data_IF_894566818235
#
_entry.id   IF_894566818235
#
_cell.length_a   1.000
_cell.length_b   1.000
_cell.length_c   1.000
_cell.angle_alpha   90.00
_cell.angle_beta   90.00
_cell.angle_gamma   90.00
#
_symmetry.space_group_name_H-M   'P 1'
#
loop_
_entity.id
_entity.type
_entity.pdbx_description
1 polymer ?
#
# COMPACT_ATOMS: atom_id res chain seq x y z
N UNK A 1 -4.48 6.50 -0.02
CA UNK A 1 -3.87 4.89 -0.23
C UNK A 1 -4.14 5.45 1.56
N UNK A 2 -5.00 5.26 1.85
CA UNK A 2 -5.24 5.23 3.65
C UNK A 2 -6.09 4.38 4.25
N UNK A 3 -7.26 4.92 5.29
CA UNK A 3 -7.99 4.15 5.64
C UNK A 3 -9.58 4.53 5.22
N UNK A 4 -10.55 4.00 5.64
CA UNK A 4 -11.65 4.67 5.52
C UNK A 4 -12.22 5.83 6.26
N UNK A 5 -11.56 5.61 7.40
CA UNK A 5 -11.61 7.03 8.98
C UNK A 5 -10.83 7.98 8.32
N UNK A 6 -9.54 7.42 7.93
CA UNK A 6 -8.32 8.50 7.07
C UNK A 6 -7.92 8.20 5.82
N UNK A 7 -8.46 8.66 5.25
CA UNK A 7 -8.10 8.50 2.88
C UNK A 7 -6.98 9.30 3.22
N UNK A 8 -6.31 9.01 2.23
CA UNK A 8 -4.84 9.02 1.78
C UNK A 8 -5.16 10.60 1.15
N UNK A 9 -3.92 10.84 0.38
CA UNK A 9 -3.72 11.95 -0.77
C UNK A 9 -4.31 11.16 -2.15
N UNK A 10 -3.90 9.97 -2.22
CA UNK A 10 -3.83 9.22 -3.64
C UNK A 10 -4.91 8.47 -3.36
N UNK A 11 -6.06 8.62 -2.72
CA UNK A 11 -6.70 7.40 -2.67
C UNK A 11 -7.73 7.48 -4.55
N UNK A 12 -7.57 6.03 -4.72
CA UNK A 12 -8.07 5.82 -6.18
C UNK A 12 -9.84 6.35 -6.37
N UNK A 13 -10.13 6.07 -5.07
CA UNK A 13 -12.04 6.07 -5.05
C UNK A 13 -12.13 8.02 -5.39
N UNK A 14 -11.23 8.46 -4.38
CA UNK A 14 -11.98 9.82 -4.53
C UNK A 14 -11.51 10.67 -5.74
N UNK A 15 -10.16 10.02 -6.60
CA UNK A 15 -9.30 10.59 -7.61
C UNK A 15 -10.15 9.85 -8.74
N UNK A 16 -10.92 9.04 -8.87
CA UNK A 16 -11.52 8.28 -10.45
C UNK A 16 -12.40 9.56 -11.01
N UNK A 17 -12.07 8.79 -12.12
CA UNK A 17 -13.38 9.53 -13.20
C UNK A 17 -14.66 8.63 -12.80
N UNK A 18 -15.75 9.38 -13.02
CA UNK A 18 -17.57 8.52 -13.02
C UNK A 18 -17.40 6.95 -13.22
N UNK A 19 -16.84 7.01 -14.80
CA UNK A 19 -17.14 5.96 -15.17
C UNK A 19 -15.53 5.02 -15.32
N UNK A 20 -14.74 5.23 -14.85
CA UNK A 20 -13.17 4.69 -14.96
C UNK A 20 -13.02 3.17 -14.19
N UNK A 21 -13.27 2.06 -14.35
CA UNK A 21 -12.93 1.04 -13.41
C UNK A 21 -12.14 1.21 -12.48
N UNK A 22 -11.77 0.08 -11.47
CA UNK A 22 -11.10 0.07 -10.45
C UNK A 22 -11.19 -0.90 -9.57
N UNK A 23 -10.03 -1.18 -8.91
CA UNK A 23 -9.87 -2.35 -8.38
C UNK A 23 -9.51 -1.73 -6.84
N UNK A 24 -9.88 -2.32 -5.79
CA UNK A 24 -9.73 -1.91 -4.22
C UNK A 24 -8.72 -3.60 -3.94
N UNK A 25 -7.57 -3.06 -3.28
CA UNK A 25 -7.09 -4.04 -2.13
C UNK A 25 -7.66 -3.59 -0.75
N UNK A 26 -8.03 -4.80 -0.06
CA UNK A 26 -8.09 -4.21 1.50
C UNK A 26 -7.16 -5.35 2.38
N UNK A 27 -6.35 -4.84 3.01
CA UNK A 27 -5.36 -5.54 4.18
C UNK A 27 -5.69 -6.38 4.55
N UNK A 28 -7.23 -7.48 4.50
CA UNK A 28 -7.44 -8.62 4.81
C UNK A 28 -7.00 -9.65 3.67
N UNK A 29 -7.17 -9.00 2.97
CA UNK A 29 -6.67 -9.99 1.74
C UNK A 29 -5.10 -10.50 1.81
N UNK A 30 -4.49 -11.54 1.81
CA UNK A 30 -2.82 -11.77 2.46
C UNK A 30 -1.98 -11.39 1.25
N UNK A 31 -2.75 -11.50 -0.15
CA UNK A 31 -1.84 -10.82 -0.98
C UNK A 31 -1.91 -9.53 -0.97
N UNK A 32 -2.71 -8.94 -0.82
CA UNK A 32 -2.94 -6.95 -0.84
C UNK A 32 -1.18 -6.49 -0.48
N UNK A 33 -0.32 -6.74 0.53
CA UNK A 33 0.63 -5.58 0.46
C UNK A 33 1.76 -5.99 -0.07
N UNK A 34 1.87 -7.34 -0.65
CA UNK A 34 2.59 -7.85 -1.82
C UNK A 34 2.55 -6.96 -2.86
N UNK A 35 1.14 -6.52 -3.28
CA UNK A 35 0.48 -6.53 -5.03
C UNK A 35 0.86 -4.78 -4.73
N UNK A 36 0.80 -4.36 -3.78
CA UNK A 36 0.93 -3.27 -3.90
C UNK A 36 2.28 -2.54 -3.99
N UNK A 37 3.09 -2.93 -2.88
CA UNK A 37 4.55 -3.44 -3.55
C UNK A 37 5.41 -3.35 -4.73
N UNK A 38 4.44 -4.07 -5.61
CA UNK A 38 4.86 -4.89 -6.81
C UNK A 38 4.40 -3.74 -7.89
N UNK A 39 3.49 -3.06 -7.41
CA UNK A 39 3.17 -1.89 -8.29
C UNK A 39 4.03 -0.80 -8.64
N UNK A 40 4.74 -0.56 -6.96
CA UNK A 40 5.53 0.76 -7.00
C UNK A 40 6.74 0.55 -7.62
N UNK A 41 7.08 -0.79 -7.66
CA UNK A 41 8.29 -1.48 -8.47
C UNK A 41 7.82 -1.13 -9.88
N UNK A 42 6.84 -1.51 -10.41
CA UNK A 42 7.01 -1.57 -11.74
C UNK A 42 6.44 -0.20 -12.04
N UNK A 43 6.20 0.42 -10.95
CA UNK A 43 6.30 2.39 -11.71
C UNK A 43 7.45 2.38 -11.85
N UNK A 44 8.30 2.23 -10.86
CA UNK A 44 9.96 2.80 -10.76
C UNK A 44 10.80 2.89 -11.84
N UNK A 45 10.76 0.82 -12.75
CA UNK A 45 11.01 0.60 -13.60
C UNK A 45 10.43 1.15 -14.92
N UNK A 46 9.17 1.21 -14.44
CA UNK A 46 8.58 1.87 -16.56
C UNK A 46 9.20 3.32 -16.18
N UNK A 47 9.66 3.75 -15.41
CA UNK A 47 10.45 5.14 -15.13
C UNK A 47 12.12 5.26 -15.24
N UNK A 48 12.45 3.98 -15.69
CA UNK A 48 13.74 3.47 -15.81
C UNK A 48 14.94 3.70 -14.55
N UNK A 49 14.54 3.26 -13.40
CA UNK A 49 15.06 3.73 -11.82
C UNK A 49 14.59 2.07 -11.53
N UNK A 50 16.29 1.73 -11.34
CA UNK A 50 16.55 0.58 -10.48
C UNK A 50 15.45 0.24 -9.22
N UNK A 51 15.23 -1.02 -9.06
CA UNK A 51 14.43 -1.42 -7.93
C UNK A 51 15.63 -1.58 -6.92
N UNK A 52 15.39 -0.69 -5.57
CA UNK A 52 16.70 -1.13 -4.46
C UNK A 52 16.15 -2.31 -4.18
N UNK A 53 17.68 -2.80 -3.11
CA UNK A 53 17.67 -3.82 -2.41
C UNK A 53 17.24 -3.87 -1.11
N UNK A 54 17.36 -2.84 -1.02
CA UNK A 54 16.25 -2.49 0.84
C UNK A 54 15.59 -1.52 -0.01
N UNK A 55 14.05 -1.61 0.32
CA UNK A 55 13.47 -1.04 -0.22
C UNK A 55 12.99 -0.27 1.57
N UNK A 56 13.14 1.19 1.47
CA UNK A 56 12.79 2.33 2.11
C UNK A 56 11.86 3.46 1.49
N UNK A 57 11.15 3.77 2.23
CA UNK A 57 10.05 4.75 1.92
C UNK A 57 10.89 6.05 1.65
N UNK A 58 11.38 6.99 2.36
CA UNK A 58 12.66 7.92 2.63
C UNK A 58 13.37 7.70 1.24
N UNK A 59 13.61 6.96 0.63
CA UNK A 59 14.63 7.00 -0.18
C UNK A 59 14.65 7.99 -1.72
N UNK A 60 15.54 8.87 -2.01
CA UNK A 60 14.97 10.10 -2.73
C UNK A 60 14.17 9.63 -4.02
N UNK A 61 14.63 8.32 -4.57
CA UNK A 61 14.26 8.03 -5.66
C UNK A 61 12.33 8.05 -5.77
N UNK A 62 11.79 7.79 -4.28
CA UNK A 62 10.36 7.58 -4.40
C UNK A 62 9.64 9.32 -4.49
N UNK A 63 8.61 9.27 -4.98
CA UNK A 63 7.70 10.30 -4.97
C UNK A 63 6.81 9.99 -4.41
N UNK A 64 5.83 10.82 -3.25
CA UNK A 64 5.25 10.91 -3.19
C UNK A 64 4.02 10.09 -2.53
N UNK A 65 3.41 9.75 -3.91
CA UNK A 65 2.42 8.81 -4.69
C UNK A 65 3.12 7.40 -3.78
N UNK A 66 4.43 7.09 -4.53
CA UNK A 66 4.93 5.49 -3.93
C UNK A 66 5.33 5.63 -2.60
N UNK A 67 5.59 6.66 -1.68
CA UNK A 67 5.60 6.62 -0.03
C UNK A 67 4.18 6.30 -0.15
N UNK A 68 3.53 7.24 0.23
CA UNK A 68 2.13 6.53 0.30
C UNK A 68 1.75 5.30 -0.07
N UNK A 69 1.96 4.66 -0.96
CA UNK A 69 1.94 3.30 -0.93
C UNK A 69 2.33 2.33 -0.48
N UNK A 70 4.21 2.74 -0.14
CA UNK A 70 5.17 1.17 0.52
C UNK A 70 4.32 1.92 2.11
N UNK A 71 3.70 3.18 2.81
CA UNK A 71 3.55 3.03 4.06
C UNK A 71 1.79 2.45 3.80
N UNK A 72 1.31 2.18 3.30
CA UNK A 72 0.07 1.59 3.06
C UNK A 72 0.13 -0.04 2.81
N UNK A 73 0.83 -0.56 2.76
CA UNK A 73 1.77 -1.47 2.33
C UNK A 73 1.82 -2.13 3.68
N UNK A 74 2.90 -1.46 4.42
CA UNK A 74 3.19 -1.37 5.35
C UNK A 74 2.47 -1.89 7.06
N UNK A 75 1.24 -0.60 6.80
CA UNK A 75 0.36 -0.37 7.72
C UNK A 75 -1.02 -1.96 7.43
N UNK A 76 -0.83 -1.99 5.93
CA UNK A 76 -1.55 -3.60 5.78
C UNK A 76 -1.06 -4.82 6.69
N UNK A 77 -0.03 -4.89 6.43
CA UNK A 77 0.74 -5.87 7.32
C UNK A 77 0.45 -5.67 8.92
N UNK A 78 0.82 -4.71 9.24
CA UNK A 78 0.44 -4.33 10.52
C UNK A 78 -1.19 -4.94 11.05
N UNK A 79 -1.94 -4.36 10.30
CA UNK A 79 -3.44 -4.34 10.71
C UNK A 79 -3.56 -6.11 10.46
N UNK A 80 -3.11 -7.30 10.04
CA UNK A 80 -3.05 -8.43 9.57
C UNK A 80 -2.57 -9.21 10.76
N UNK A 81 -1.43 -8.45 11.04
CA UNK A 81 -0.64 -9.35 12.46
C UNK A 81 -1.89 -8.77 13.49
N UNK A 82 -2.23 -8.05 13.53
CA UNK A 82 -2.85 -7.24 15.10
C UNK A 82 -4.63 -8.41 14.70
N UNK A 83 -5.17 -8.57 13.44
CA UNK A 83 -6.26 -9.44 13.35
C UNK A 83 -5.82 -10.75 13.17
N UNK A 84 -4.51 -11.34 13.15
CA UNK A 84 -4.11 -12.92 13.55
C UNK A 84 -4.33 -13.06 14.92
N UNK A 85 -3.33 -12.04 15.51
CA UNK A 85 -2.90 -12.37 16.91
C UNK A 85 -4.16 -12.40 18.01
N UNK A 86 -4.42 -14.16 18.70
CA UNK A 86 -5.17 -14.59 19.56
C UNK A 86 -5.58 -13.67 20.14
N UNK A 87 -6.28 -13.31 20.86
CA UNK A 87 -7.00 -12.36 22.28
C UNK A 87 -6.15 -12.48 23.53
N UNK A 88 -5.44 -12.08 24.22
CA UNK A 88 -4.83 -12.48 25.09
C UNK A 88 -5.70 -13.15 26.09
N UNK A 89 -7.31 -12.39 26.11
CA UNK A 89 -7.97 -12.50 27.41
C UNK A 89 -8.56 -14.12 27.48
N UNK A 90 -8.29 -14.57 25.86
CA UNK A 90 -9.59 -16.03 26.18
C UNK A 90 -8.26 -17.19 26.77
N UNK A 91 -7.17 -17.17 27.54
CA UNK A 91 -6.80 -17.95 28.15
C UNK A 91 -7.54 -18.47 29.49
#
# INVERSE_FOLDING_TARGET
MGTKNKPGAFDCYANAEPDEPMFVLLARDESAPKIVRHWVREREIRKGRPWPTIVDPSLPQFDDKAREALACADAMEAFRERASTPPQDTV
#
